data_IF_499496215668
#
_entry.id   IF_499496215668
#
_cell.length_a   1.000
_cell.length_b   1.000
_cell.length_c   1.000
_cell.angle_alpha   90.00
_cell.angle_beta   90.00
_cell.angle_gamma   90.00
#
_symmetry.space_group_name_H-M   'P 1'
#
loop_
_entity.id
_entity.type
_entity.pdbx_description
1 polymer ?
#
# COMPACT_ATOMS: atom_id res chain seq x y z
N UNK A 1 -21.72 -10.96 -34.45
CA UNK A 1 -21.47 -9.55 -32.98
C UNK A 1 -21.53 -10.26 -31.85
N UNK A 2 -20.05 -10.89 -31.08
CA UNK A 2 -20.25 -11.41 -30.09
C UNK A 2 -20.80 -10.58 -29.05
N UNK A 3 -22.33 -10.84 -28.49
CA UNK A 3 -22.89 -10.47 -27.51
C UNK A 3 -22.07 -10.58 -26.08
N UNK A 4 -20.67 -10.33 -26.13
CA UNK A 4 -20.21 -10.56 -24.42
C UNK A 4 -20.81 -9.92 -23.51
N UNK A 5 -21.87 -10.60 -23.16
CA UNK A 5 -22.47 -10.46 -22.15
C UNK A 5 -21.51 -10.32 -20.78
N UNK A 6 -21.20 -8.80 -20.42
CA UNK A 6 -20.44 -7.96 -19.46
C UNK A 6 -21.24 -9.08 -18.19
N UNK A 7 -20.11 -9.60 -17.68
CA UNK A 7 -20.90 -10.52 -16.55
C UNK A 7 -20.51 -9.48 -14.93
N UNK A 8 -20.86 -9.84 -13.71
CA UNK A 8 -20.52 -9.53 -12.79
C UNK A 8 -18.87 -9.71 -12.26
N UNK A 9 -18.58 -11.15 -12.97
CA UNK A 9 -17.54 -12.07 -12.50
C UNK A 9 -16.27 -11.10 -13.62
N UNK A 10 -16.66 -11.03 -14.55
CA UNK A 10 -15.88 -9.88 -15.93
C UNK A 10 -15.23 -8.43 -14.77
N UNK A 11 -16.39 -7.89 -14.70
CA UNK A 11 -16.49 -6.73 -13.66
C UNK A 11 -15.74 -7.00 -12.30
N UNK A 12 -15.97 -7.68 -11.76
CA UNK A 12 -14.65 -8.03 -10.82
C UNK A 12 -13.81 -8.05 -10.99
N UNK A 13 -12.88 -9.00 -12.15
CA UNK A 13 -11.79 -8.93 -12.35
C UNK A 13 -10.89 -8.58 -12.59
N UNK A 14 -11.78 -6.84 -13.45
CA UNK A 14 -11.04 -5.69 -13.86
C UNK A 14 -10.94 -4.54 -12.73
N UNK A 15 -11.61 -4.60 -12.03
CA UNK A 15 -12.00 -4.02 -10.67
C UNK A 15 -10.76 -4.39 -9.62
N UNK A 16 -10.20 -5.38 -9.65
CA UNK A 16 -9.25 -6.14 -8.58
C UNK A 16 -7.92 -5.79 -9.41
N UNK A 17 -8.04 -6.10 -11.03
CA UNK A 17 -6.50 -5.37 -11.49
C UNK A 17 -6.54 -3.80 -11.22
N UNK A 18 -7.37 -3.14 -11.54
CA UNK A 18 -7.47 -1.91 -11.05
C UNK A 18 -6.98 -0.99 -10.20
N UNK A 19 -7.73 -1.81 -9.14
CA UNK A 19 -7.78 -1.50 -7.60
C UNK A 19 -6.02 -1.90 -6.58
N UNK A 20 -5.93 -2.84 -7.49
CA UNK A 20 -4.37 -3.52 -7.32
C UNK A 20 -3.15 -2.26 -8.08
N UNK A 21 -3.25 -1.85 -9.39
CA UNK A 21 -2.69 -1.09 -9.95
C UNK A 21 -2.57 0.71 -9.22
N UNK A 22 -3.64 0.78 -8.91
CA UNK A 22 -3.92 2.31 -8.29
C UNK A 22 -3.81 1.99 -6.68
N UNK A 23 -3.72 1.23 -5.86
CA UNK A 23 -3.13 0.85 -4.65
C UNK A 23 -4.50 1.05 -3.67
N UNK A 24 -5.46 0.43 -4.31
CA UNK A 24 -7.29 0.57 -3.42
C UNK A 24 -6.83 0.16 -2.36
N UNK A 25 -6.54 0.72 -1.28
CA UNK A 25 -6.77 -0.12 0.01
C UNK A 25 -7.55 0.58 1.38
N UNK A 26 -8.56 1.31 0.53
CA UNK A 26 -9.88 2.00 1.54
C UNK A 26 -10.93 1.71 0.43
N UNK A 27 -11.87 1.60 1.54
CA UNK A 27 -13.31 1.16 0.98
C UNK A 27 -13.63 2.38 -0.12
N UNK A 28 -13.57 3.53 0.33
CA UNK A 28 -13.83 5.09 -0.27
C UNK A 28 -13.43 4.87 -2.38
N UNK A 29 -12.17 4.56 -2.29
CA UNK A 29 -11.43 3.98 -3.56
C UNK A 29 -11.70 3.18 -3.56
N UNK A 30 -11.85 2.18 -3.58
CA UNK A 30 -12.93 1.06 -3.96
C UNK A 30 -14.21 0.94 -4.71
N UNK A 31 -15.02 1.86 -4.05
CA UNK A 31 -16.22 2.11 -4.77
C UNK A 31 -16.33 3.32 -5.58
N UNK A 32 -15.01 3.81 -5.76
CA UNK A 32 -15.14 4.71 -6.81
C UNK A 32 -14.68 4.09 -8.33
N UNK A 33 -14.03 2.96 -8.11
CA UNK A 33 -13.53 1.75 -9.05
C UNK A 33 -14.29 1.55 -9.45
N UNK A 34 -15.26 0.68 -8.80
CA UNK A 34 -16.50 0.61 -8.73
C UNK A 34 -17.31 0.94 -9.62
N UNK A 35 -17.86 2.44 -9.46
CA UNK A 35 -18.45 3.29 -10.27
C UNK A 35 -18.13 3.71 -11.74
N UNK A 36 -16.79 3.88 -11.72
CA UNK A 36 -16.17 4.15 -13.13
C UNK A 36 -16.23 3.28 -13.95
N UNK A 37 -15.78 2.14 -13.88
CA UNK A 37 -16.04 0.29 -14.27
C UNK A 37 -17.36 0.32 -15.06
N UNK A 38 -18.29 0.55 -13.70
CA UNK A 38 -19.67 0.05 -14.26
C UNK A 38 -20.50 1.26 -14.98
N UNK A 39 -19.79 2.66 -14.94
CA UNK A 39 -20.76 3.91 -15.64
C UNK A 39 -19.50 3.80 -17.27
N UNK A 40 -18.24 3.69 -17.03
CA UNK A 40 -17.69 3.25 -18.52
C UNK A 40 -18.20 2.27 -19.33
N UNK A 41 -18.52 1.33 -18.79
CA UNK A 41 -19.46 0.07 -19.85
C UNK A 41 -20.70 0.48 -20.37
N UNK A 42 -21.27 0.79 -19.39
CA UNK A 42 -22.36 1.82 -19.60
C UNK A 42 -22.94 2.76 -20.97
N UNK A 43 -21.59 3.79 -20.46
CA UNK A 43 -21.55 4.99 -21.84
C UNK A 43 -20.77 4.18 -23.41
N UNK A 44 -20.16 3.12 -23.18
CA UNK A 44 -19.50 2.32 -24.01
C UNK A 44 -20.92 1.63 -25.14
N UNK A 45 -22.14 1.15 -24.13
CA UNK A 45 -23.08 0.86 -24.39
C UNK A 45 -22.47 -0.85 -24.38
N UNK A 46 -21.67 -1.30 -23.60
CA UNK A 46 -21.59 -2.81 -22.95
C UNK A 46 -22.28 -3.18 -22.53
N UNK A 47 -22.66 -2.33 -21.20
CA UNK A 47 -23.60 -2.77 -20.36
C UNK A 47 -25.26 -2.01 -20.62
N UNK A 48 -26.49 -2.47 -20.64
CA UNK A 48 -27.26 -1.61 -20.57
C UNK A 48 -27.98 -1.37 -19.45
N UNK A 49 -28.19 0.31 -19.27
CA UNK A 49 -28.58 0.77 -18.26
C UNK A 49 -30.19 0.53 -17.60
N UNK A 50 -30.90 -0.06 -18.62
CA UNK A 50 -32.35 -1.01 -17.85
C UNK A 50 -31.64 -2.73 -17.32
N UNK A 51 -30.57 -2.95 -17.41
CA UNK A 51 -29.98 -4.07 -16.63
C UNK A 51 -30.36 -3.32 -15.25
N UNK A 52 -30.10 -4.09 -14.17
CA UNK A 52 -30.06 -4.14 -12.98
C UNK A 52 -28.28 -3.50 -12.01
N UNK A 53 -28.34 -2.48 -12.98
CA UNK A 53 -26.86 -1.67 -12.79
C UNK A 53 -26.34 -1.50 -11.26
N UNK A 54 -27.33 -0.64 -10.67
CA UNK A 54 -27.70 -0.36 -9.33
C UNK A 54 -27.13 -1.92 -8.34
N UNK A 55 -27.87 -2.94 -8.68
CA UNK A 55 -27.72 -4.04 -8.01
C UNK A 55 -26.60 -4.69 -8.30
N UNK A 56 -26.10 -4.62 -9.37
CA UNK A 56 -24.36 -5.19 -9.83
C UNK A 56 -23.27 -4.09 -8.68
N UNK A 57 -23.46 -2.87 -8.71
CA UNK A 57 -23.06 -1.64 -7.98
C UNK A 57 -22.92 -2.46 -6.08
N UNK A 58 -24.48 -3.22 -6.34
CA UNK A 58 -24.50 -2.98 -4.94
C UNK A 58 -23.37 -4.62 -4.47
N UNK A 59 -23.07 -5.60 -5.56
CA UNK A 59 -22.92 -6.94 -5.12
C UNK A 59 -21.17 -6.85 -5.70
N UNK A 60 -20.89 -5.60 -6.09
CA UNK A 60 -19.62 -5.66 -6.36
C UNK A 60 -18.81 -4.82 -5.17
N UNK A 61 -19.57 -3.99 -4.60
CA UNK A 61 -19.20 -3.12 -3.26
C UNK A 61 -19.18 -3.97 -2.30
N UNK A 62 -19.99 -5.14 -1.99
CA UNK A 62 -19.78 -6.42 -1.06
C UNK A 62 -18.44 -7.04 -1.11
N UNK A 63 -17.90 -7.60 -2.24
CA UNK A 63 -16.78 -7.53 -2.46
C UNK A 63 -15.95 -7.46 -1.91
N UNK A 64 -15.64 -6.32 -1.86
CA UNK A 64 -14.62 -5.26 -1.06
C UNK A 64 -14.33 -5.93 -0.03
N UNK A 65 -14.57 -6.28 1.10
CA UNK A 65 -14.41 -7.49 1.89
C UNK A 65 -13.30 -8.53 1.72
N UNK A 66 -13.35 -9.26 0.31
CA UNK A 66 -12.66 -10.94 0.06
C UNK A 66 -12.10 -9.74 -0.73
N UNK A 67 -11.59 -8.68 -1.38
CA UNK A 67 -10.59 -8.31 -1.77
C UNK A 67 -9.73 -7.85 -0.77
N UNK A 68 -10.26 -7.24 0.40
CA UNK A 68 -9.47 -6.32 1.65
C UNK A 68 -8.25 -8.15 2.20
N UNK A 69 -9.29 -9.28 2.20
CA UNK A 69 -8.92 -10.06 3.26
C UNK A 69 -7.82 -11.16 2.09
N UNK A 70 -7.94 -10.94 0.65
CA UNK A 70 -7.18 -11.30 -0.46
C UNK A 70 -5.91 -10.30 -0.13
N UNK A 71 -5.77 -8.98 0.16
CA UNK A 71 -4.51 -8.05 -0.14
C UNK A 71 -3.76 -8.40 1.28
N UNK A 72 -4.30 -8.53 2.35
CA UNK A 72 -4.31 -8.94 3.62
C UNK A 72 -3.39 -10.05 3.36
N UNK A 73 -3.98 -11.22 3.23
CA UNK A 73 -3.06 -12.25 3.10
C UNK A 73 -2.05 -12.47 1.72
N UNK A 74 -2.09 -11.71 0.83
CA UNK A 74 -1.15 -11.20 -0.59
C UNK A 74 0.47 -10.77 0.92
N UNK A 75 -0.30 -9.49 1.55
CA UNK A 75 0.92 -8.99 2.20
C UNK A 75 1.76 -9.95 3.12
N UNK A 76 0.80 -10.76 4.00
CA UNK A 76 1.48 -11.64 4.79
C UNK A 76 2.24 -12.75 4.06
N UNK A 77 1.88 -13.11 3.13
CA UNK A 77 2.80 -14.31 2.13
C UNK A 77 4.01 -13.50 1.85
N UNK A 78 4.07 -12.42 1.30
CA UNK A 78 5.28 -11.63 0.66
C UNK A 78 6.13 -11.57 1.49
N UNK A 79 5.81 -11.85 3.13
CA UNK A 79 6.91 -11.54 4.40
C UNK A 79 7.55 -12.81 4.32
N UNK A 80 7.31 -14.20 3.92
CA UNK A 80 8.15 -15.23 4.34
C UNK A 80 9.13 -15.58 2.84
N UNK A 81 9.46 -14.60 2.19
CA UNK A 81 10.21 -14.79 1.00
C UNK A 81 11.89 -13.49 1.32
N UNK A 82 11.84 -13.48 2.35
CA UNK A 82 13.54 -12.48 2.66
C UNK A 82 13.74 -13.19 3.68
N UNK A 83 14.00 -14.73 3.60
CA UNK A 83 15.50 -14.98 4.58
C UNK A 83 16.16 -16.29 3.37
N UNK A 84 17.33 -16.06 3.56
CA UNK A 84 18.57 -16.02 2.32
C UNK A 84 19.05 -15.20 1.02
N UNK A 85 19.82 -14.46 1.74
CA UNK A 85 20.87 -13.85 1.00
C UNK A 85 22.32 -13.31 2.05
N UNK A 86 22.81 -14.01 2.54
CA UNK A 86 24.19 -14.09 2.51
C UNK A 86 25.01 -12.93 3.43
N UNK A 87 25.45 -14.00 4.49
CA UNK A 87 26.43 -13.51 5.01
C UNK A 87 26.81 -12.65 5.86
N UNK A 88 27.13 -13.01 7.32
CA UNK A 88 27.75 -13.35 8.35
C UNK A 88 29.61 -12.63 7.96
N UNK A 89 29.86 -11.80 8.22
CA UNK A 89 31.53 -11.98 8.47
C UNK A 89 31.56 -11.13 10.06
N UNK A 90 31.92 -12.10 10.60
CA UNK A 90 32.88 -12.32 12.12
C UNK A 90 34.01 -11.50 11.83
N UNK A 91 34.05 -10.15 12.33
CA UNK A 91 35.63 -9.99 12.70
C UNK A 91 35.72 -8.95 13.71
N UNK A 92 35.48 -9.44 15.05
CA UNK A 92 35.92 -9.43 16.39
C UNK A 92 37.45 -8.76 16.01
N UNK A 93 38.01 -7.79 16.74
CA UNK A 93 38.83 -7.24 17.17
C UNK A 93 38.72 -6.19 18.59
N UNK A 94 39.24 -6.24 19.86
CA UNK A 94 39.75 -5.75 20.55
C UNK A 94 40.83 -4.38 20.66
N UNK A 95 40.96 -3.61 21.30
CA UNK A 95 41.56 -2.86 22.11
C UNK A 95 40.81 -1.93 22.77
N UNK A 96 41.58 -2.31 24.33
CA UNK A 96 41.08 -1.32 25.47
C UNK A 96 42.29 -0.50 25.34
N UNK A 97 42.25 0.91 25.73
CA UNK A 97 42.95 1.64 26.44
C UNK A 97 42.15 2.65 27.75
N UNK A 98 42.31 2.80 28.84
CA UNK A 98 42.62 3.91 29.75
C UNK A 98 43.24 4.79 29.09
N UNK A 99 42.98 6.22 30.03
CA UNK A 99 43.80 7.33 30.61
C UNK A 99 43.38 8.47 30.07
N UNK A 100 43.59 9.74 30.39
CA UNK A 100 43.42 10.44 31.90
C UNK A 100 43.06 11.60 32.26
N UNK A 101 42.45 12.08 32.98
CA UNK A 101 42.08 13.40 33.45
C UNK A 101 43.51 14.13 33.39
N UNK A 102 43.66 14.88 32.35
CA UNK A 102 44.11 16.33 32.45
C UNK A 102 43.28 17.70 32.38
N UNK A 103 43.45 18.63 33.83
CA UNK A 103 42.95 19.57 34.36
C UNK A 103 43.59 20.86 32.94
N UNK A 104 43.16 21.51 32.78
CA UNK A 104 43.51 22.96 32.46
C UNK A 104 43.04 23.63 33.06
N UNK A 105 42.70 24.41 34.31
CA UNK A 105 43.11 25.82 34.91
C UNK A 105 43.34 26.93 34.02
N UNK A 106 42.30 27.66 34.20
CA UNK A 106 42.59 29.17 33.83
C UNK A 106 42.79 30.05 32.63
N UNK A 107 41.63 30.22 31.87
CA UNK A 107 41.85 31.51 31.37
C UNK A 107 40.44 32.35 31.27
N UNK A 108 40.51 33.61 32.09
CA UNK A 108 39.87 34.27 32.43
C UNK A 108 39.50 35.24 31.05
N UNK A 109 38.29 35.65 30.99
CA UNK A 109 37.91 36.36 29.94
C UNK A 109 36.07 37.17 30.27
N UNK A 110 35.87 38.03 31.20
CA UNK A 110 35.01 38.81 31.26
C UNK A 110 34.38 39.61 30.13
N UNK A 111 33.13 39.89 29.72
CA UNK A 111 32.53 41.03 29.17
C UNK A 111 31.18 40.73 28.96
N UNK A 112 30.47 41.10 29.71
CA UNK A 112 29.69 42.02 30.10
C UNK A 112 28.58 43.05 29.07
N UNK A 113 27.23 43.46 29.56
CA UNK A 113 26.37 44.32 28.81
C UNK A 113 26.03 43.71 27.49
N UNK A 114 24.39 43.39 26.96
CA UNK A 114 23.63 45.25 26.88
C UNK A 114 22.14 44.49 27.42
N UNK A 115 21.65 44.91 28.09
CA UNK A 115 20.13 45.59 28.54
C UNK A 115 18.89 45.01 27.32
#
# INVERSE_FOLDING_TARGET
MAITTLTIDNLYHEIVELAREQGAQTRELWNEIVDEVVEGHIDLGELDADQNTEGMKEVLRAKWNTFREELAEEEKNKDEFEEDTTTVVEEKKDMEEKEEEEDTDDFLGNNDEEY
#
